data_IF_336823526224
#
_entry.id   IF_336823526224
#
_cell.length_a   1.000
_cell.length_b   1.000
_cell.length_c   1.000
_cell.angle_alpha   90.00
_cell.angle_beta   90.00
_cell.angle_gamma   90.00
#
_symmetry.space_group_name_H-M   'P 1'
#
loop_
_entity.id
_entity.type
_entity.pdbx_description
1 polymer ?
#
# COMPACT_ATOMS: atom_id res chain seq x y z
N UNK A 1 -8.67 -1.51 -21.78
CA UNK A 1 -8.63 -0.98 -20.08
C UNK A 1 -8.51 0.74 -20.32
N UNK A 2 -9.29 1.55 -19.70
CA UNK A 2 -9.35 3.14 -19.62
C UNK A 2 -7.51 3.60 -19.74
N UNK A 3 -7.30 4.19 -20.43
CA UNK A 3 -5.54 4.76 -20.49
C UNK A 3 -5.68 5.19 -18.90
N UNK A 4 -4.55 4.96 -18.56
CA UNK A 4 -3.89 5.74 -17.18
C UNK A 4 -3.96 6.94 -17.24
N UNK A 5 -5.06 8.02 -17.43
CA UNK A 5 -5.41 9.01 -17.23
C UNK A 5 -5.12 9.83 -15.47
N UNK A 6 -4.76 11.16 -15.21
CA UNK A 6 -4.53 11.30 -13.88
C UNK A 6 -5.66 11.23 -13.34
N UNK A 7 -6.52 11.20 -14.02
CA UNK A 7 -8.12 10.75 -13.00
C UNK A 7 -8.56 9.38 -12.60
N UNK A 8 -7.86 8.50 -12.65
CA UNK A 8 -8.00 6.85 -12.57
C UNK A 8 -7.83 6.69 -11.33
N UNK A 9 -8.61 5.89 -10.43
CA UNK A 9 -8.77 6.11 -8.68
C UNK A 9 -7.81 5.14 -8.27
N UNK A 10 -7.04 5.49 -7.54
CA UNK A 10 -6.08 4.98 -6.96
C UNK A 10 -6.30 4.24 -6.18
N UNK A 11 -5.41 2.76 -5.77
CA UNK A 11 -6.01 2.14 -5.19
C UNK A 11 -4.14 2.02 -3.85
N UNK A 12 -4.42 2.48 -2.96
CA UNK A 12 -3.82 2.06 -1.68
C UNK A 12 -3.48 0.51 -1.22
N UNK A 13 -4.25 -0.21 -1.38
CA UNK A 13 -4.60 -1.75 -1.15
C UNK A 13 -3.47 -2.48 -1.90
N UNK A 14 -3.25 -2.04 -3.12
CA UNK A 14 -2.16 -2.51 -3.65
C UNK A 14 -0.95 -2.07 -3.21
N UNK A 15 -0.57 -0.93 -3.24
CA UNK A 15 1.02 -0.47 -2.19
C UNK A 15 1.01 -1.03 -1.35
N UNK A 16 0.45 -1.38 -0.44
CA UNK A 16 0.22 -1.57 0.57
C UNK A 16 0.71 -3.22 0.80
N UNK A 17 0.24 -3.86 0.01
CA UNK A 17 0.80 -5.63 -0.65
C UNK A 17 1.89 -5.97 -1.37
N UNK A 18 2.06 -4.42 -2.08
CA UNK A 18 3.46 -4.41 -2.75
C UNK A 18 4.71 -4.33 -1.76
N UNK A 19 4.69 -3.00 -0.66
CA UNK A 19 5.39 -3.00 0.41
C UNK A 19 5.58 -4.32 1.09
N UNK A 20 4.83 -5.08 1.62
CA UNK A 20 4.58 -6.29 2.39
C UNK A 20 5.34 -7.08 1.81
N UNK A 21 5.20 -7.14 0.07
CA UNK A 21 5.98 -8.48 -0.23
C UNK A 21 7.33 -7.90 -0.85
N UNK A 22 7.59 -6.88 -0.64
CA UNK A 22 9.00 -6.38 -1.20
C UNK A 22 9.71 -6.63 0.65
N UNK A 23 9.31 -6.46 1.36
CA UNK A 23 10.15 -6.74 2.62
C UNK A 23 10.22 -8.37 2.89
N UNK A 24 9.47 -8.70 2.41
CA UNK A 24 9.42 -10.45 2.46
C UNK A 24 10.67 -11.06 1.48
N UNK A 25 11.01 -10.27 0.30
CA UNK A 25 11.94 -10.37 -0.73
C UNK A 25 13.41 -10.28 -0.13
N UNK A 26 13.22 -8.83 0.36
CA UNK A 26 14.51 -8.27 1.36
C UNK A 26 14.85 -9.18 1.82
N UNK A 27 14.06 -10.06 2.93
CA UNK A 27 14.34 -10.62 4.08
C UNK A 27 14.80 -12.29 3.51
N UNK A 28 14.44 -12.73 2.22
CA UNK A 28 15.52 -13.92 1.48
C UNK A 28 16.13 -13.84 0.74
N UNK A 29 16.55 -12.69 0.54
CA UNK A 29 17.64 -12.29 -0.55
C UNK A 29 18.86 -11.86 0.17
N UNK A 30 18.73 -11.39 1.29
CA UNK A 30 19.73 -10.78 1.98
C UNK A 30 20.44 -9.31 1.80
N UNK A 31 21.47 -9.25 2.07
CA UNK A 31 22.19 -7.65 2.30
C UNK A 31 22.50 -7.19 0.62
N UNK A 32 22.45 -7.91 -0.36
CA UNK A 32 22.76 -7.64 -1.77
C UNK A 32 21.52 -6.91 -2.04
N UNK A 33 20.76 -7.94 -2.99
CA UNK A 33 19.66 -7.15 -3.70
C UNK A 33 18.54 -6.85 -3.09
N UNK A 34 18.54 -7.17 -1.58
CA UNK A 34 17.40 -6.95 -0.40
C UNK A 34 17.44 -5.47 -0.42
N UNK A 35 19.14 -4.67 -0.30
CA UNK A 35 18.83 -3.07 0.00
C UNK A 35 17.70 -2.49 -0.93
N UNK A 36 17.84 -2.86 -2.13
CA UNK A 36 16.80 -2.40 -3.25
C UNK A 36 15.51 -2.58 -3.14
N UNK A 37 14.98 -3.65 -2.67
CA UNK A 37 13.39 -4.21 -2.71
C UNK A 37 13.39 -3.30 -1.50
N UNK A 38 14.57 -3.55 -0.18
CA UNK A 38 13.84 -2.55 0.89
C UNK A 38 13.55 -1.20 1.23
N UNK A 39 14.14 -0.76 0.54
CA UNK A 39 14.29 0.68 0.18
C UNK A 39 13.04 0.91 -0.47
N UNK A 40 12.69 0.64 -1.52
CA UNK A 40 11.34 0.74 -2.51
C UNK A 40 10.21 0.22 -1.05
N UNK A 41 10.13 -0.52 -0.49
CA UNK A 41 8.84 -0.60 0.09
C UNK A 41 8.83 0.79 1.45
N UNK A 42 10.09 1.33 1.59
CA UNK A 42 10.10 2.26 2.53
C UNK A 42 9.60 3.46 1.68
N UNK A 43 9.77 3.30 0.71
CA UNK A 43 9.49 4.62 0.13
C UNK A 43 8.12 4.41 0.00
N UNK A 44 7.34 3.38 -0.52
CA UNK A 44 6.20 3.27 -0.75
C UNK A 44 5.04 3.74 1.07
N UNK A 45 5.49 3.15 1.92
CA UNK A 45 5.22 3.30 3.29
C UNK A 45 5.20 4.68 3.01
N UNK A 46 5.78 5.73 3.28
CA UNK A 46 6.34 7.13 3.61
C UNK A 46 5.19 7.53 2.26
N UNK A 47 5.08 7.40 1.30
CA UNK A 47 4.33 7.60 0.48
C UNK A 47 2.23 7.63 1.06
N UNK A 48 2.10 6.15 1.59
CA UNK A 48 0.65 5.67 2.02
C UNK A 48 0.90 6.44 3.21
N UNK A 49 1.82 6.54 4.17
CA UNK A 49 1.70 7.61 5.55
C UNK A 49 1.70 8.72 5.19
N UNK A 50 2.16 9.38 4.08
CA UNK A 50 2.26 11.26 4.05
C UNK A 50 0.72 11.55 3.39
N UNK A 51 -0.01 10.82 2.24
CA UNK A 51 -0.84 10.95 1.63
C UNK A 51 -2.06 9.82 1.45
N UNK A 52 -2.04 8.99 2.04
CA UNK A 52 -3.08 8.24 2.08
C UNK A 52 -3.81 7.91 3.73
N UNK A 53 -3.32 8.42 4.66
CA UNK A 53 -3.62 8.71 5.86
C UNK A 53 -4.67 9.52 6.93
N UNK A 54 -4.41 10.77 5.37
CA UNK A 54 -4.72 11.80 5.87
C UNK A 54 -6.51 11.65 6.08
N UNK A 55 -6.99 12.43 7.39
CA UNK A 55 -8.59 12.61 7.03
C UNK A 55 -9.61 10.90 7.28
N UNK A 56 -8.25 10.41 7.97
CA UNK A 56 -8.89 9.27 9.32
C UNK A 56 -10.05 9.70 10.06
N UNK A 57 -10.01 10.68 10.88
CA UNK A 57 -11.16 11.49 11.85
C UNK A 57 -12.13 11.24 10.72
N UNK A 58 -12.18 10.65 9.37
CA UNK A 58 -13.69 10.54 8.88
C UNK A 58 -13.68 9.33 8.55
N UNK A 59 -12.96 8.09 8.78
CA UNK A 59 -12.56 6.71 7.70
C UNK A 59 -12.82 5.95 9.14
N UNK A 60 -13.49 4.95 9.24
CA UNK A 60 -12.38 3.63 10.40
C UNK A 60 -11.81 2.39 9.43
N UNK A 61 -11.34 3.13 8.58
CA UNK A 61 -9.59 2.78 8.39
C UNK A 61 -8.59 3.26 8.12
N UNK A 62 -7.67 2.69 8.18
CA UNK A 62 -6.24 3.17 8.23
C UNK A 62 -5.72 4.21 6.82
N UNK A 63 -5.87 3.03 5.58
CA UNK A 63 -5.78 3.37 4.35
C UNK A 63 -6.61 3.92 3.52
N UNK A 64 -6.35 5.22 2.95
CA UNK A 64 -8.03 5.74 2.17
C UNK A 64 -7.66 5.67 0.83
N UNK A 65 -8.13 5.62 -0.32
CA UNK A 65 -8.22 5.86 -1.69
C UNK A 65 -7.88 4.16 -2.05
N UNK A 66 -8.77 3.39 -1.65
CA UNK A 66 -8.68 1.76 -2.19
C UNK A 66 -9.94 1.83 -3.50
N UNK A 67 -8.81 0.61 -4.22
CA UNK A 67 -10.48 0.78 -5.43
C UNK A 67 -10.26 -1.37 -5.57
N UNK A 68 -11.61 -1.71 -5.11
CA UNK A 68 -11.63 -3.18 -5.11
C UNK A 68 -12.35 -3.66 -6.42
N UNK A 69 -13.33 -3.14 -6.93
CA UNK A 69 -13.80 -3.64 -8.35
C UNK A 69 -14.48 -2.65 -9.15
N UNK A 70 -13.37 -1.68 -9.85
CA UNK A 70 -13.49 -0.65 -10.86
C UNK A 70 -14.77 -1.13 -11.82
N UNK A 71 -14.56 -1.75 -12.57
CA UNK A 71 -15.80 -2.23 -13.81
C UNK A 71 -16.76 -2.27 -13.24
N UNK A 72 -17.35 -2.29 -11.39
CA UNK A 72 -19.08 -2.21 -11.42
C UNK A 72 -18.91 -1.32 -10.01
N UNK A 73 -17.64 -0.33 -9.88
CA UNK A 73 -18.54 1.05 -9.53
C UNK A 73 -18.24 0.76 -8.03
N UNK A 74 -17.89 -0.54 -7.29
CA UNK A 74 -17.95 -1.24 -6.05
C UNK A 74 -16.40 -0.64 -5.22
N UNK A 75 -16.46 0.00 -4.00
CA UNK A 75 -15.41 0.06 -3.54
C UNK A 75 -14.43 0.72 -4.23
N UNK A 76 -14.84 1.67 -4.81
CA UNK A 76 -13.96 2.72 -5.98
C UNK A 76 -13.95 4.15 -4.66
N UNK A 77 -12.49 4.31 -4.40
CA UNK A 77 -12.22 5.12 -3.72
C UNK A 77 -12.77 4.97 -1.85
N UNK A 78 -12.45 4.10 -1.77
CA UNK A 78 -12.75 3.51 0.03
C UNK A 78 -12.03 2.52 0.81
N UNK A 79 -12.33 2.93 1.82
CA UNK A 79 -11.31 2.37 2.83
C UNK A 79 -11.13 0.63 2.58
N UNK A 80 -10.57 -0.21 2.40
CA UNK A 80 -10.41 -1.77 2.28
C UNK A 80 -9.81 -2.78 3.38
N UNK A 81 -10.01 -2.93 3.94
CA UNK A 81 -9.86 -3.55 4.97
C UNK A 81 -8.64 -4.29 4.86
N UNK A 82 -8.51 -5.47 3.59
CA UNK A 82 -7.09 -5.74 3.11
C UNK A 82 -5.79 -4.74 3.48
N UNK A 83 -6.35 -4.08 2.50
CA UNK A 83 -5.26 -2.55 2.57
C UNK A 83 -4.66 -2.22 3.93
N UNK A 84 -5.51 -2.19 4.75
CA UNK A 84 -5.21 -1.82 5.93
C UNK A 84 -4.22 -3.06 7.20
N UNK A 85 -5.04 -4.06 6.91
CA UNK A 85 -4.05 -5.79 7.54
C UNK A 85 -2.69 -5.01 6.69
N UNK A 86 -2.65 -5.21 5.29
CA UNK A 86 -1.01 -5.35 4.59
C UNK A 86 0.03 -4.32 5.15
N UNK A 87 -0.76 -2.78 5.15
CA UNK A 87 -0.22 -1.42 5.87
C UNK A 87 0.50 -1.95 7.46
N UNK A 88 -0.59 -2.44 8.02
CA UNK A 88 0.56 -2.57 9.18
C UNK A 88 1.51 -3.67 9.00
N UNK A 89 0.80 -4.48 8.81
CA UNK A 89 1.80 -6.12 8.05
C UNK A 89 3.23 -5.41 7.93
N UNK A 90 3.86 -4.80 7.05
CA UNK A 90 4.52 -3.98 5.94
C UNK A 90 5.16 -3.06 7.45
N UNK A 91 4.32 -2.24 7.89
CA UNK A 91 5.14 -1.41 9.32
C UNK A 91 5.79 -2.27 10.19
N UNK A 92 5.24 -3.57 10.73
CA UNK A 92 6.04 -4.57 11.43
C UNK A 92 6.84 -5.13 10.61
N UNK A 93 6.66 -5.64 9.87
CA UNK A 93 7.91 -5.70 8.85
C UNK A 93 9.28 -5.62 8.90
N UNK A 94 8.70 -4.18 8.59
CA UNK A 94 9.91 -3.12 8.21
C UNK A 94 10.25 -2.44 9.82
N UNK A 95 9.78 -2.68 10.72
CA UNK A 95 10.30 -2.59 12.07
C UNK A 95 11.29 -3.16 12.88
N UNK A 96 11.06 -4.62 12.59
CA UNK A 96 11.37 -6.09 12.83
C UNK A 96 12.71 -6.74 11.98
N UNK A 97 12.52 -6.04 10.96
CA UNK A 97 13.71 -6.68 9.75
C UNK A 97 14.94 -6.05 10.26
#
# INVERSE_FOLDING_TARGET
>A
MPKDSDDAPRDSSAAAIAASGLLEIASLVGEGDGLSYKHAAEEILISLHNTYTQGQEQSEGLLLHGTGYYMKDIYVDASLIYGDYYYVEALLKLKYA
#
